data_IF_549169738624
#
_entry.id   IF_549169738624
#
_cell.length_a   1.000
_cell.length_b   1.000
_cell.length_c   1.000
_cell.angle_alpha   90.00
_cell.angle_beta   90.00
_cell.angle_gamma   90.00
#
_symmetry.space_group_name_H-M   'P 1'
#
loop_
_entity.id
_entity.type
_entity.pdbx_description
1 polymer ?
#
# COMPACT_ATOMS: atom_id res chain seq x y z
N UNK A 1 6.05 -22.79 0.82
CA UNK A 1 5.49 -22.81 -0.75
C UNK A 1 5.52 -22.38 -1.81
N UNK A 2 5.58 -22.80 -2.66
CA UNK A 2 6.42 -21.56 -3.83
C UNK A 2 5.30 -20.95 -4.33
N UNK A 3 5.45 -19.30 -4.41
CA UNK A 3 3.89 -18.17 -5.12
C UNK A 3 4.98 -17.57 -5.69
N UNK A 4 5.77 -17.97 -7.20
CA UNK A 4 6.52 -16.96 -8.03
C UNK A 4 5.86 -15.49 -8.20
N UNK A 5 6.62 -14.46 -7.68
CA UNK A 5 8.24 -14.36 -7.32
C UNK A 5 8.48 -14.76 -5.62
N UNK A 6 7.35 -15.33 -4.63
CA UNK A 6 7.43 -15.66 -3.59
C UNK A 6 7.42 -17.00 -3.06
N UNK A 7 8.52 -17.46 -2.05
CA UNK A 7 8.46 -18.55 -1.09
C UNK A 7 7.89 -18.47 -0.09
N UNK A 8 6.80 -18.64 0.50
CA UNK A 8 5.97 -18.55 1.48
C UNK A 8 6.14 -19.94 2.98
N UNK A 9 6.75 -19.20 3.86
CA UNK A 9 6.69 -19.75 5.37
C UNK A 9 5.82 -19.30 5.64
N UNK A 10 5.35 -20.32 7.28
CA UNK A 10 4.75 -20.12 7.86
C UNK A 10 4.88 -21.14 9.08
N UNK A 11 4.54 -20.79 10.84
CA UNK A 11 4.19 -21.52 11.36
C UNK A 11 2.88 -22.24 12.21
N UNK A 12 2.02 -22.30 11.28
CA UNK A 12 0.68 -22.76 10.80
C UNK A 12 0.26 -23.94 10.61
N UNK A 13 -0.79 -24.73 10.36
CA UNK A 13 -1.50 -25.95 9.58
C UNK A 13 -0.78 -25.77 7.91
N UNK A 14 -0.28 -26.75 7.66
CA UNK A 14 0.11 -26.85 6.45
C UNK A 14 -0.93 -26.62 5.23
N UNK A 15 -2.01 -27.17 5.73
CA UNK A 15 -3.63 -26.71 4.74
C UNK A 15 -4.05 -25.64 4.64
N UNK A 16 -3.78 -24.82 6.36
CA UNK A 16 -4.25 -23.40 6.30
C UNK A 16 -3.50 -22.75 5.55
N UNK A 17 -1.86 -22.92 5.87
CA UNK A 17 -0.95 -21.97 4.99
C UNK A 17 -0.73 -21.99 3.41
N UNK A 18 -1.45 -23.36 3.02
CA UNK A 18 -1.67 -23.37 1.74
C UNK A 18 -2.59 -22.76 1.08
N UNK A 19 -4.02 -22.71 1.80
CA UNK A 19 -5.07 -22.94 0.95
C UNK A 19 -5.32 -21.46 1.47
N UNK A 20 -5.03 -20.77 2.46
CA UNK A 20 -5.89 -19.79 2.96
C UNK A 20 -4.69 -18.37 1.95
N UNK A 21 -3.45 -18.53 2.93
CA UNK A 21 -2.07 -17.69 2.74
C UNK A 21 -1.44 -17.75 1.25
N UNK A 22 -1.14 -18.96 0.72
CA UNK A 22 -0.06 -18.62 -0.17
C UNK A 22 -0.89 -18.87 -1.67
N UNK A 23 -2.10 -19.90 -1.46
CA UNK A 23 -2.92 -19.71 -2.52
C UNK A 23 -3.99 -18.25 -2.76
N UNK A 24 -4.56 -18.24 -1.86
CA UNK A 24 -5.93 -17.12 -1.19
C UNK A 24 -5.25 -15.62 -1.18
N UNK A 25 -4.18 -15.37 -1.24
CA UNK A 25 -3.84 -13.87 -0.46
C UNK A 25 -2.51 -13.75 -1.24
N UNK A 26 -1.17 -14.51 -1.38
CA UNK A 26 -0.11 -14.22 -1.94
C UNK A 26 0.00 -14.92 -3.65
N UNK A 27 -1.00 -15.55 -4.09
CA UNK A 27 -0.96 -15.87 -5.49
C UNK A 27 -2.37 -14.83 -5.91
N UNK A 28 -3.39 -14.57 -5.10
CA UNK A 28 -3.94 -14.08 -5.05
C UNK A 28 -3.75 -12.30 -6.15
N UNK A 29 -3.30 -12.14 -5.14
CA UNK A 29 -3.01 -10.61 -4.30
C UNK A 29 -1.84 -10.01 -5.91
N UNK A 30 -0.61 -11.04 -6.13
CA UNK A 30 0.50 -11.06 -6.96
C UNK A 30 -0.45 -10.89 -8.58
N UNK A 31 -1.32 -12.36 -8.97
CA UNK A 31 -1.98 -12.43 -9.95
C UNK A 31 -2.58 -10.63 -10.04
N UNK A 32 -3.25 -10.02 -9.38
CA UNK A 32 -4.25 -9.27 -9.43
C UNK A 32 -3.21 -8.07 -9.73
N UNK A 33 -2.68 -7.63 -8.87
CA UNK A 33 -1.88 -6.59 -8.43
C UNK A 33 -0.87 -6.56 -10.14
N UNK A 34 -0.49 -7.70 -10.26
CA UNK A 34 0.50 -7.64 -11.80
C UNK A 34 -0.61 -7.26 -13.01
N UNK A 35 -1.75 -7.69 -12.98
CA UNK A 35 -2.91 -7.76 -14.30
C UNK A 35 -3.13 -5.91 -14.02
N UNK A 36 -3.13 -5.11 -13.23
CA UNK A 36 -3.49 -3.77 -12.73
C UNK A 36 -2.48 -3.22 -13.01
N UNK A 37 -1.10 -3.27 -13.01
CA UNK A 37 0.30 -1.85 -12.65
C UNK A 37 1.78 -2.87 -13.16
N UNK A 38 1.59 -4.20 -12.76
CA UNK A 38 2.81 -4.72 -13.04
C UNK A 38 3.35 -5.14 -13.92
N UNK A 39 4.60 -5.17 -14.88
CA UNK A 39 5.35 -5.60 -15.91
C UNK A 39 6.43 -6.74 -15.57
N UNK A 40 7.22 -6.41 -14.75
CA UNK A 40 8.15 -6.91 -13.91
C UNK A 40 7.63 -7.51 -12.86
N UNK A 41 8.56 -9.25 -12.51
CA UNK A 41 8.55 -9.59 -11.10
C UNK A 41 9.62 -8.46 -10.46
N UNK A 42 9.56 -8.81 -9.14
CA UNK A 42 10.97 -8.37 -8.44
C UNK A 42 12.00 -9.39 -8.93
N UNK A 43 13.65 -8.71 -8.82
CA UNK A 43 14.68 -9.28 -9.33
C UNK A 43 15.13 -10.49 -8.54
N UNK A 44 14.33 -10.85 -7.37
CA UNK A 44 14.58 -12.11 -6.23
C UNK A 44 13.55 -12.55 -6.16
N UNK A 45 13.58 -14.23 -5.74
CA UNK A 45 12.93 -14.50 -5.11
C UNK A 45 12.99 -14.03 -3.16
N UNK A 46 11.68 -13.92 -3.37
CA UNK A 46 11.46 -13.82 -2.03
C UNK A 46 10.84 -14.05 -0.99
N UNK A 47 11.27 -14.36 0.78
CA UNK A 47 10.63 -14.56 1.29
C UNK A 47 9.33 -14.25 2.20
N UNK A 48 8.76 -14.91 2.24
CA UNK A 48 7.03 -13.94 2.86
C UNK A 48 7.09 -15.47 4.34
N UNK A 49 7.58 -14.78 5.18
CA UNK A 49 7.05 -15.61 6.35
C UNK A 49 6.09 -15.20 7.20
N UNK A 50 5.77 -15.98 7.57
CA UNK A 50 4.10 -15.48 7.92
C UNK A 50 3.95 -16.13 9.65
N UNK A 51 3.73 -15.49 10.88
CA UNK A 51 4.08 -16.11 12.13
C UNK A 51 2.15 -15.80 12.40
N UNK A 52 2.03 -17.14 12.65
CA UNK A 52 0.40 -17.52 13.40
C UNK A 52 0.23 -16.04 14.34
N UNK A 53 0.82 -15.58 15.31
CA UNK A 53 0.42 -14.54 16.46
C UNK A 53 2.08 -13.59 16.64
N UNK A 54 1.85 -12.37 17.43
CA UNK A 54 2.76 -11.82 18.12
C UNK A 54 3.77 -12.15 18.65
N UNK A 55 3.16 -13.21 19.86
CA UNK A 55 4.54 -13.73 20.02
C UNK A 55 5.30 -14.77 19.32
N UNK A 56 5.02 -15.60 18.34
CA UNK A 56 5.82 -16.01 17.18
C UNK A 56 6.34 -14.89 16.44
N UNK A 57 5.87 -14.12 16.13
CA UNK A 57 6.57 -13.46 15.28
C UNK A 57 7.42 -11.90 15.62
N UNK A 58 7.01 -11.93 16.94
CA UNK A 58 8.52 -11.24 17.96
C UNK A 58 9.85 -12.16 17.90
N UNK A 59 9.23 -13.73 18.22
CA UNK A 59 10.37 -14.18 19.05
C UNK A 59 11.49 -15.03 17.33
N UNK A 60 10.10 -15.03 16.52
CA UNK A 60 10.89 -15.25 15.25
C UNK A 60 12.00 -14.09 14.62
N UNK A 61 11.58 -12.90 14.40
CA UNK A 61 12.01 -11.98 13.70
C UNK A 61 13.36 -11.84 14.59
N UNK A 62 13.47 -11.91 15.75
CA UNK A 62 14.53 -12.04 16.67
C UNK A 62 15.34 -12.87 16.40
N UNK A 63 14.92 -13.59 16.36
CA UNK A 63 16.16 -14.93 15.81
C UNK A 63 17.03 -14.93 14.34
N UNK A 64 15.75 -14.16 13.47
CA UNK A 64 16.22 -14.94 12.22
C UNK A 64 17.46 -13.28 11.54
N UNK A 65 16.83 -12.02 12.50
CA UNK A 65 17.39 -10.60 12.60
C UNK A 65 17.95 -10.00 13.30
N UNK A 66 17.97 -10.56 14.72
CA UNK A 66 18.89 -9.93 15.45
C UNK A 66 17.90 -9.03 16.24
N UNK A 67 16.80 -8.50 15.85
CA UNK A 67 15.90 -7.10 16.67
C UNK A 67 14.62 -7.70 16.83
N UNK A 68 13.82 -7.00 17.83
CA UNK A 68 12.46 -6.98 17.88
C UNK A 68 12.08 -6.10 16.52
N UNK A 69 11.00 -6.49 16.23
CA UNK A 69 10.07 -5.80 14.74
C UNK A 69 9.67 -4.49 15.65
N UNK A 70 9.88 -3.53 14.69
CA UNK A 70 9.61 -1.60 15.02
C UNK A 70 7.97 -1.45 14.58
N UNK A 71 7.11 -2.83 14.18
CA UNK A 71 5.84 -2.38 14.04
C UNK A 71 4.93 -3.74 14.55
N UNK A 72 3.68 -4.48 14.65
CA UNK A 72 3.22 -5.17 15.52
C UNK A 72 2.46 -5.77 14.09
N UNK A 73 2.72 -5.36 12.96
CA UNK A 73 1.74 -5.76 11.94
C UNK A 73 2.53 -6.89 11.16
N UNK A 74 3.52 -6.31 10.32
CA UNK A 74 4.41 -6.92 9.64
C UNK A 74 5.13 -5.81 8.59
N UNK A 75 6.26 -6.11 7.80
CA UNK A 75 7.13 -5.25 6.95
C UNK A 75 7.47 -5.92 5.85
N UNK A 76 8.21 -4.90 5.04
CA UNK A 76 8.73 -5.21 3.68
C UNK A 76 10.29 -5.25 4.20
N UNK A 77 11.28 -5.93 3.89
CA UNK A 77 12.81 -5.86 3.96
C UNK A 77 13.62 -5.95 3.23
N UNK A 78 14.04 -4.89 1.96
CA UNK A 78 14.86 -5.11 0.99
C UNK A 78 15.84 -6.03 1.08
N UNK A 79 16.60 -5.49 2.12
CA UNK A 79 17.87 -5.92 2.61
C UNK A 79 17.94 -7.64 2.62
N UNK A 80 16.86 -7.90 3.67
CA UNK A 80 16.66 -9.07 3.64
C UNK A 80 16.08 -10.46 3.00
N UNK A 81 15.32 -9.23 1.54
CA UNK A 81 14.54 -10.27 0.43
C UNK A 81 13.55 -10.69 1.16
N UNK A 82 13.00 -9.80 2.34
CA UNK A 82 11.68 -10.94 3.21
C UNK A 82 10.42 -10.18 3.40
N UNK A 83 9.44 -10.72 3.37
CA UNK A 83 7.98 -9.97 4.02
C UNK A 83 7.66 -10.88 4.97
N UNK A 84 7.91 -10.05 5.77
CA UNK A 84 7.79 -10.71 7.70
C UNK A 84 6.53 -10.17 8.06
N UNK A 85 6.00 -11.27 8.30
CA UNK A 85 3.94 -11.03 8.95
C UNK A 85 3.61 -11.20 10.23
N UNK A 86 3.12 -10.58 11.30
CA UNK A 86 2.06 -10.97 12.15
C UNK A 86 0.36 -11.13 11.40
N UNK A 87 0.35 -12.61 10.80
CA UNK A 87 -0.99 -12.90 10.15
C UNK A 87 -2.03 -12.75 11.19
N UNK A 88 -2.13 -13.12 12.80
CA UNK A 88 -3.23 -12.93 13.72
C UNK A 88 -3.77 -11.16 13.48
N UNK A 89 -2.92 -10.20 13.02
CA UNK A 89 -3.92 -8.94 12.36
C UNK A 89 -4.33 -8.89 11.10
N UNK A 90 -4.58 -9.97 10.48
CA UNK A 90 -5.35 -10.19 9.01
C UNK A 90 -3.98 -10.29 7.70
N UNK A 91 -4.94 -10.44 6.90
CA UNK A 91 -4.09 -10.80 5.60
C UNK A 91 -4.07 -9.27 4.78
N UNK A 92 -5.15 -8.44 4.91
CA UNK A 92 -4.47 -6.97 4.35
C UNK A 92 -3.47 -6.77 4.81
N UNK A 93 -2.53 -6.17 5.90
CA UNK A 93 -1.34 -6.01 5.51
C UNK A 93 0.27 -6.76 4.85
N UNK A 94 -0.39 -8.27 4.72
CA UNK A 94 0.38 -8.71 3.86
C UNK A 94 0.08 -8.60 2.34
N UNK A 95 -0.93 -7.92 1.49
CA UNK A 95 -0.68 -7.30 0.61
C UNK A 95 -0.60 -6.22 0.49
N UNK A 96 -0.33 -5.32 1.00
CA UNK A 96 0.31 -4.23 1.56
C UNK A 96 1.44 -4.41 1.49
N UNK A 97 2.47 -5.43 2.32
CA UNK A 97 3.47 -5.52 1.70
C UNK A 97 4.00 -5.81 0.76
N UNK A 98 3.07 -6.58 -0.08
CA UNK A 98 2.92 -7.26 -1.73
C UNK A 98 3.36 -6.18 -2.43
N UNK A 99 2.55 -5.31 -1.80
CA UNK A 99 2.98 -3.81 -3.53
C UNK A 99 4.39 -3.61 -3.21
N UNK A 100 5.15 -3.26 -2.14
CA UNK A 100 6.00 -2.87 -2.28
C UNK A 100 7.61 -3.26 -2.81
N UNK A 101 7.88 -4.71 -3.16
CA UNK A 101 8.59 -5.26 -3.79
C UNK A 101 7.95 -5.14 -5.58
N UNK A 102 6.99 -5.37 -5.72
CA UNK A 102 6.92 -4.56 -6.99
C UNK A 102 6.87 -3.90 -7.48
N UNK A 103 6.48 -2.64 -7.04
CA UNK A 103 6.87 -1.41 -7.18
C UNK A 103 8.57 -0.74 -6.86
N UNK A 104 9.52 -1.13 -6.08
CA UNK A 104 10.76 -1.37 -6.80
C UNK A 104 11.26 -2.08 -7.87
N UNK A 105 10.60 -2.90 -8.10
CA UNK A 105 10.97 -3.40 -9.32
C UNK A 105 10.50 -2.68 -11.13
N UNK A 106 8.96 -1.85 -10.78
CA UNK A 106 8.34 -1.36 -11.95
C UNK A 106 8.31 0.05 -11.62
N UNK A 107 8.45 0.63 -10.50
CA UNK A 107 9.12 2.14 -10.53
C UNK A 107 9.89 2.59 -9.27
N UNK A 108 11.18 2.23 -9.92
CA UNK A 108 12.13 2.74 -9.33
C UNK A 108 12.45 3.99 -9.01
N UNK A 109 12.38 4.91 -7.46
CA UNK A 109 12.36 6.32 -7.06
C UNK A 109 10.88 6.57 -6.88
N UNK A 110 10.23 5.56 -6.72
CA UNK A 110 8.69 5.88 -6.74
C UNK A 110 8.82 6.53 -4.92
N UNK A 111 7.89 8.00 -4.82
CA UNK A 111 7.57 8.56 -3.53
C UNK A 111 7.22 8.07 -2.81
N UNK A 112 7.31 7.74 -1.35
CA UNK A 112 6.78 7.56 -0.50
C UNK A 112 5.56 7.35 -0.30
N UNK A 113 4.80 8.86 -0.93
CA UNK A 113 3.43 9.24 -0.77
C UNK A 113 2.66 7.98 -1.41
N UNK A 114 2.74 7.54 -2.68
CA UNK A 114 2.05 6.95 -3.38
C UNK A 114 2.73 5.59 -3.26
N UNK A 115 3.93 4.66 -3.18
CA UNK A 115 4.47 3.91 -2.18
C UNK A 115 3.13 3.18 -1.22
N UNK A 116 3.28 3.66 -0.31
CA UNK A 116 2.50 3.66 0.47
C UNK A 116 1.48 3.98 0.40
N UNK A 117 0.62 4.89 -0.28
CA UNK A 117 -0.85 5.26 -0.73
C UNK A 117 -1.11 4.25 -1.42
N UNK A 118 -0.33 2.74 -2.26
CA UNK A 118 -1.37 2.06 -2.96
C UNK A 118 -1.46 1.01 -2.22
N UNK A 119 -0.41 0.93 -1.37
CA UNK A 119 0.05 -0.55 -0.36
C UNK A 119 -1.02 0.19 0.74
N UNK A 120 -1.55 0.76 1.07
CA UNK A 120 -2.71 1.21 2.24
C UNK A 120 -4.07 0.90 1.34
N UNK A 121 -3.95 1.26 0.26
CA UNK A 121 -5.30 1.13 -0.81
C UNK A 121 -5.91 -0.37 -0.32
N UNK A 122 -4.89 -1.13 -0.59
CA UNK A 122 -4.89 -2.93 -0.68
C UNK A 122 -5.32 -3.53 0.64
N UNK A 123 -5.08 -2.69 1.47
CA UNK A 123 -5.02 -3.53 3.23
C UNK A 123 -6.28 -3.77 3.24
N UNK A 124 -7.57 -3.64 2.84
CA UNK A 124 -8.82 -3.97 2.46
C UNK A 124 -9.47 -3.81 0.76
N UNK A 125 -9.31 -4.92 0.47
CA UNK A 125 -9.63 -5.26 -0.77
C UNK A 125 -10.03 -6.22 -0.96
N UNK A 126 -11.16 -6.13 -2.34
CA UNK A 126 -11.97 -7.36 -2.72
C UNK A 126 -11.28 -7.98 -4.24
N UNK A 127 -12.16 -8.41 -5.12
CA UNK A 127 -12.03 -9.03 -6.23
C UNK A 127 -13.21 -8.01 -7.13
N UNK A 128 -13.62 -7.54 -7.81
CA UNK A 128 -14.88 -6.94 -9.12
C UNK A 128 -14.26 -7.25 -10.58
N UNK A 129 -14.90 -7.58 -10.72
CA UNK A 129 -14.74 -7.92 -12.65
C UNK A 129 -13.20 -7.81 -12.98
N UNK A 130 -12.64 -9.06 -12.27
CA UNK A 130 -11.02 -9.81 -12.35
C UNK A 130 -9.95 -8.75 -11.85
N UNK A 131 -10.28 -7.93 -11.33
CA UNK A 131 -9.61 -6.46 -10.63
C UNK A 131 -9.55 -6.47 -9.23
N UNK A 132 -8.76 -6.25 -8.66
CA UNK A 132 -8.43 -5.78 -7.15
C UNK A 132 -9.29 -4.22 -7.05
N UNK A 133 -9.92 -4.50 -6.02
CA UNK A 133 -10.48 -2.84 -5.43
C UNK A 133 -10.19 -2.71 -4.01
N UNK A 134 -9.66 -1.34 -3.90
CA UNK A 134 -9.60 -1.29 -2.76
C UNK A 134 -10.73 -0.81 -2.36
N UNK A 135 -10.91 -0.54 -0.97
CA UNK A 135 -12.15 -0.93 -0.02
C UNK A 135 -12.08 0.37 1.09
N UNK A 136 -13.27 1.12 1.29
CA UNK A 136 -12.82 2.16 2.33
C UNK A 136 -12.34 1.35 3.81
N UNK A 137 -11.26 1.41 5.03
CA UNK A 137 -10.70 0.84 5.92
C UNK A 137 -11.10 1.91 7.04
N UNK A 138 -10.27 1.09 8.58
CA UNK A 138 -10.03 2.17 9.48
C UNK A 138 -9.46 3.34 9.42
N UNK A 139 -8.58 3.76 8.81
CA UNK A 139 -7.70 5.09 8.50
C UNK A 139 -8.56 6.23 8.20
N UNK A 140 -9.91 5.68 7.99
CA UNK A 140 -11.32 6.98 7.34
C UNK A 140 -11.38 7.71 8.49
N UNK A 141 -11.60 7.40 9.22
CA UNK A 141 -12.23 7.53 11.09
C UNK A 141 -11.23 8.75 11.39
N UNK A 142 -9.85 8.59 11.46
CA UNK A 142 -8.66 9.60 11.89
C UNK A 142 -8.75 10.65 10.30
N UNK A 143 -8.53 9.81 9.63
CA UNK A 143 -8.40 11.33 8.32
C UNK A 143 -9.80 12.23 8.34
N UNK A 144 -11.10 11.87 8.82
CA UNK A 144 -12.03 12.39 8.79
C UNK A 144 -11.78 13.86 9.99
N UNK A 145 -11.30 13.27 10.86
CA UNK A 145 -10.94 13.90 12.24
C UNK A 145 -10.15 14.86 11.78
N UNK A 146 -9.26 14.64 10.66
CA UNK A 146 -7.88 15.41 10.47
C UNK A 146 -8.40 16.50 9.67
N UNK A 147 -9.31 16.68 8.68
CA UNK A 147 -9.86 16.84 7.80
C UNK A 147 -10.89 18.13 8.29
N UNK A 148 -11.77 17.58 9.71
CA UNK A 148 -12.41 18.92 10.31
C UNK A 148 -11.94 19.44 11.49
N UNK A 149 -10.32 19.46 11.75
CA UNK A 149 -10.05 20.02 11.71
C UNK A 149 -8.66 21.04 11.37
N UNK A 150 -8.84 21.55 10.06
CA UNK A 150 -8.56 21.58 9.36
C UNK A 150 -6.82 21.92 9.15
N UNK A 151 -6.35 20.58 9.41
CA UNK A 151 -4.90 20.35 9.43
C UNK A 151 -4.64 19.10 8.39
N UNK A 152 -5.30 19.38 7.98
CA UNK A 152 -4.79 18.79 6.56
C UNK A 152 -3.50 19.21 4.99
N UNK A 153 -2.56 18.67 5.22
CA UNK A 153 -1.55 19.07 4.14
C UNK A 153 -2.59 19.31 3.22
N UNK A 154 -1.67 20.12 2.00
CA UNK A 154 -2.29 20.38 0.75
C UNK A 154 -1.44 18.60 -0.12
N UNK A 155 -2.54 18.78 -1.62
CA UNK A 155 -2.04 17.66 -2.24
C UNK A 155 -0.23 17.82 -2.43
N UNK A 156 -0.43 19.23 -2.62
CA UNK A 156 1.15 19.56 -3.42
C UNK A 156 2.38 19.09 -2.41
N UNK A 157 2.10 20.00 -0.90
CA UNK A 157 2.80 19.38 0.24
C UNK A 157 2.58 17.73 0.49
N UNK A 158 1.73 17.22 0.47
CA UNK A 158 1.93 15.80 0.57
C UNK A 158 2.54 14.91 -0.67
N UNK A 159 2.56 15.16 -1.72
CA UNK A 159 3.42 14.46 -3.00
C UNK A 159 4.46 15.33 -3.04
N UNK A 160 5.41 16.28 -2.20
CA UNK A 160 6.71 16.78 -2.18
C UNK A 160 7.49 16.32 -0.97
N UNK A 161 6.59 15.83 -0.13
CA UNK A 161 6.94 15.56 1.17
C UNK A 161 8.35 14.13 1.00
N UNK A 162 9.93 14.64 1.28
CA UNK A 162 11.13 13.65 1.36
C UNK A 162 10.13 12.86 2.49
N UNK A 163 10.66 11.13 1.83
CA UNK A 163 11.06 9.98 2.59
C UNK A 163 10.74 9.55 4.25
N UNK A 164 11.99 11.00 4.51
CA UNK A 164 11.98 10.87 6.40
C UNK A 164 10.37 11.56 6.89
N UNK A 165 10.16 12.99 6.24
CA UNK A 165 9.02 13.81 6.99
C UNK A 165 7.62 12.77 6.55
N UNK A 166 7.48 11.86 5.30
CA UNK A 166 6.45 11.09 5.50
C UNK A 166 6.09 10.24 6.11
N UNK A 167 7.35 9.48 6.88
CA UNK A 167 7.44 8.39 7.34
C UNK A 167 7.11 8.74 9.20
N UNK A 168 7.73 10.17 9.84
CA UNK A 168 7.95 10.71 11.15
C UNK A 168 6.92 11.77 11.44
N UNK A 169 6.64 12.93 10.31
CA UNK A 169 5.55 13.92 10.65
C UNK A 169 3.97 13.04 10.48
N UNK A 170 3.44 13.58 11.61
CA UNK A 170 1.82 12.84 10.65
C UNK A 170 1.73 11.88 10.60
N UNK A 171 2.64 10.61 10.33
CA UNK A 171 2.50 9.22 9.73
C UNK A 171 1.22 8.77 9.45
N UNK A 172 -0.04 8.84 10.64
CA UNK A 172 -0.82 8.22 10.22
C UNK A 172 -1.75 8.70 9.74
N UNK A 173 -1.65 10.19 9.53
CA UNK A 173 -2.87 11.05 8.72
C UNK A 173 -1.98 11.11 7.09
N UNK A 174 -0.99 11.40 6.83
CA UNK A 174 -0.10 10.77 5.71
C UNK A 174 -0.65 9.76 5.01
N UNK A 175 -0.32 8.58 5.49
CA UNK A 175 -1.02 6.97 5.19
C UNK A 175 -2.57 7.20 4.80
N UNK A 176 -3.34 7.92 5.86
CA UNK A 176 -4.96 8.02 5.19
C UNK A 176 -5.10 9.14 4.15
N UNK A 177 -4.40 10.50 4.02
CA UNK A 177 -4.45 10.56 3.03
C UNK A 177 -4.16 10.44 1.82
N UNK A 178 -2.95 9.80 1.34
CA UNK A 178 -2.53 9.18 0.22
C UNK A 178 -3.19 8.09 -0.40
N UNK A 179 -4.01 7.22 0.78
CA UNK A 179 -4.63 5.97 0.59
C UNK A 179 -6.04 6.48 -0.05
N UNK A 180 -6.68 7.39 1.01
CA UNK A 180 -8.04 7.87 -0.09
C UNK A 180 -7.70 8.85 -1.18
N UNK A 181 -6.83 9.50 -1.66
CA UNK A 181 -6.73 9.99 -2.88
C UNK A 181 -6.75 9.15 -3.61
N UNK A 182 -5.95 8.05 -3.71
CA UNK A 182 -5.82 6.84 -4.65
C UNK A 182 -6.96 5.95 -4.82
N UNK A 183 -7.70 5.72 -3.33
CA UNK A 183 -9.15 5.47 -3.64
C UNK A 183 -10.09 5.98 -4.57
N UNK A 184 -10.20 7.90 -4.28
CA UNK A 184 -10.55 8.50 -5.32
C UNK A 184 -10.55 8.52 -6.44
N UNK A 185 -8.74 8.38 -6.85
CA UNK A 185 -8.77 7.73 -8.47
C UNK A 185 -9.52 6.83 -8.36
N UNK A 186 -9.30 5.87 -8.22
CA UNK A 186 -9.89 4.02 -8.43
C UNK A 186 -11.67 4.45 -8.69
N UNK A 187 -12.45 4.77 -7.54
CA UNK A 187 -13.46 5.38 -7.82
C UNK A 187 -13.98 5.63 -9.00
N UNK A 188 -13.30 6.85 -9.60
CA UNK A 188 -13.67 7.73 -10.70
C UNK A 188 -12.86 6.90 -12.04
N UNK A 189 -12.23 5.57 -11.91
CA UNK A 189 -11.79 5.20 -13.13
C UNK A 189 -10.08 5.45 -13.49
N UNK A 190 -9.54 6.32 -12.47
CA UNK A 190 -8.53 7.23 -13.04
C UNK A 190 -7.03 6.57 -12.13
N UNK A 191 -7.02 5.69 -11.36
CA UNK A 191 -5.70 5.09 -10.92
C UNK A 191 -4.86 4.62 -12.01
N UNK A 192 -5.69 3.61 -13.07
CA UNK A 192 -4.52 3.19 -13.20
C UNK A 192 -3.60 4.04 -14.46
N UNK A 193 -4.65 5.19 -15.08
CA UNK A 193 -4.07 6.01 -16.46
C UNK A 193 -2.65 6.67 -15.38
N UNK A 194 -3.86 7.13 -14.12
CA UNK A 194 -2.47 7.93 -13.30
C UNK A 194 -1.11 7.01 -12.51
N UNK A 195 -1.25 5.67 -12.63
CA UNK A 195 -0.53 5.27 -12.25
C UNK A 195 1.13 5.38 -13.57
N UNK A 196 0.11 5.00 -14.91
CA UNK A 196 0.90 4.99 -16.15
C UNK A 196 1.77 5.99 -16.14
N UNK A 197 1.09 7.19 -16.50
CA UNK A 197 1.60 8.36 -16.24
C UNK A 197 2.49 8.72 -15.58
N UNK A 198 2.29 8.61 -14.39
CA UNK A 198 3.46 8.91 -13.48
C UNK A 198 4.58 8.27 -13.18
N UNK A 199 4.86 6.59 -13.35
CA UNK A 199 5.91 6.24 -14.03
C UNK A 199 6.38 6.37 -15.28
N UNK A 200 5.77 7.27 -16.35
CA UNK A 200 6.38 8.01 -17.91
C UNK A 200 7.27 8.97 -17.38
N UNK A 201 6.58 9.69 -16.47
CA UNK A 201 6.83 10.91 -15.90
C UNK A 201 7.95 11.94 -15.11
N UNK A 202 8.12 10.51 -14.56
CA UNK A 202 9.03 10.63 -13.32
C UNK A 202 10.20 11.26 -13.22
N UNK A 203 11.13 11.35 -14.04
CA UNK A 203 11.65 12.18 -14.10
C UNK A 203 11.76 13.62 -14.70
N UNK A 204 10.47 13.97 -15.31
CA UNK A 204 10.02 15.22 -15.08
C UNK A 204 9.22 15.84 -13.86
N UNK A 205 8.96 15.15 -13.32
CA UNK A 205 7.54 15.22 -12.65
C UNK A 205 7.78 13.87 -11.80
N UNK A 206 9.03 14.12 -10.36
CA UNK A 206 9.29 12.91 -9.59
C UNK A 206 8.21 13.03 -8.44
N UNK A 207 7.12 14.06 -7.95
CA UNK A 207 6.57 14.21 -6.96
C UNK A 207 4.97 13.48 -7.62
N UNK A 208 5.03 13.71 -8.80
CA UNK A 208 3.60 13.14 -9.45
C UNK A 208 2.55 14.05 -9.24
N UNK A 209 2.74 15.47 -8.89
CA UNK A 209 2.13 16.25 -8.43
C UNK A 209 1.25 16.60 -10.05
N UNK A 210 2.07 17.39 -11.07
CA UNK A 210 1.59 17.89 -12.08
C UNK A 210 0.68 16.71 -12.86
N UNK A 211 1.01 15.31 -12.82
CA UNK A 211 0.29 14.18 -13.98
C UNK A 211 -0.76 14.50 -12.99
N UNK A 212 -1.17 14.54 -11.12
CA UNK A 212 -2.15 14.27 -11.03
C UNK A 212 -2.72 15.39 -11.33
N UNK A 213 -2.57 16.34 -11.36
CA UNK A 213 -3.67 17.79 -11.64
C UNK A 213 -4.00 17.05 -13.21
N UNK A 214 -3.03 16.86 -14.56
CA UNK A 214 -3.68 16.09 -15.47
C UNK A 214 -4.28 15.39 -15.98
N UNK A 215 -4.51 14.28 -15.02
CA UNK A 215 -5.53 13.44 -14.67
C UNK A 215 -6.92 13.33 -14.26
N UNK A 216 -6.50 14.38 -13.21
CA UNK A 216 -8.19 14.87 -12.76
C UNK A 216 -8.11 16.14 -13.56
N UNK A 217 -7.70 17.04 -14.66
CA UNK A 217 -8.16 17.97 -15.56
C UNK A 217 -8.07 18.63 -14.53
N UNK A 218 -7.54 19.16 -13.73
CA UNK A 218 -7.91 20.34 -12.39
C UNK A 218 -7.00 21.59 -12.12
N UNK A 219 -6.81 22.22 -12.60
CA UNK A 219 -5.92 23.63 -12.43
C UNK A 219 -5.96 24.28 -11.17
N UNK A 220 -7.11 24.12 -10.41
CA UNK A 220 -7.16 24.91 -8.89
C UNK A 220 -6.90 23.10 -8.17
N UNK A 221 -5.94 22.90 -7.80
CA UNK A 221 -5.92 22.31 -7.06
C UNK A 221 -6.23 22.04 -5.43
N UNK A 222 -6.59 23.66 -5.16
CA UNK A 222 -7.00 23.93 -3.53
C UNK A 222 -8.63 23.61 -3.50
N UNK A 223 -9.32 24.06 -4.87
CA UNK A 223 -10.79 23.75 -4.78
C UNK A 223 -11.29 22.36 -5.37
N UNK A 224 -10.10 21.99 -6.00
CA UNK A 224 -10.04 20.24 -6.12
C UNK A 224 -10.19 19.60 -4.67
N UNK A 225 -9.02 19.91 -3.74
CA UNK A 225 -8.83 19.20 -2.83
C UNK A 225 -10.33 19.60 -1.66
N UNK A 226 -10.83 21.26 -1.83
CA UNK A 226 -12.54 20.94 -0.80
C UNK A 226 -13.47 19.99 -1.30
N UNK A 227 -13.52 19.66 -2.55
CA UNK A 227 -14.11 18.68 -3.14
C UNK A 227 -14.23 17.53 -2.64
N UNK A 228 -12.39 17.13 -2.86
CA UNK A 228 -12.21 15.94 -2.00
C UNK A 228 -12.45 15.29 -0.43
N UNK A 229 -12.16 16.34 0.11
CA UNK A 229 -12.69 16.92 1.62
C UNK A 229 -14.17 16.01 1.75
N UNK A 230 -14.86 16.65 0.81
CA UNK A 230 -16.65 16.63 1.25
C UNK A 230 -17.02 15.08 0.97
N UNK A 231 -15.83 14.66 -0.23
CA UNK A 231 -16.68 13.07 -0.63
C UNK A 231 -15.81 12.70 -0.11
N UNK A 232 -14.81 12.07 0.98
CA UNK A 232 -14.22 11.75 2.28
C UNK A 232 -15.22 11.84 3.22
N UNK A 233 -15.68 13.13 3.26
CA UNK A 233 -17.07 12.66 4.70
C UNK A 233 -17.82 12.82 4.18
N UNK A 234 -18.55 12.21 3.09
CA UNK A 234 -19.17 10.95 2.79
C UNK A 234 -19.17 9.42 2.90
N UNK A 235 -17.97 9.27 2.96
CA UNK A 235 -17.72 7.73 2.80
C UNK A 235 -17.87 7.13 4.09
N UNK A 236 -18.12 6.46 4.18
CA UNK A 236 -18.60 4.82 5.55
C UNK A 236 -17.37 3.77 5.59
N UNK A 237 -17.30 3.71 6.83
CA UNK A 237 -16.54 2.03 7.11
C UNK A 237 -17.07 1.57 8.30
N UNK A 238 -17.44 0.30 8.08
CA UNK A 238 -18.58 -0.40 9.04
C UNK A 238 -17.93 -0.49 10.67
#
# INVERSE_FOLDING_TARGET
MLEKPFVVIGDMPAAQLRTRWAQGTVRWATKKLKASYFTKDPVHILDVWLFKDKNSYEKHARQLWGSKPTTSYGYYSSANRALVMNIATGGGTLVHEIVHPFIEANFPDCPSWFNEGLGSLYEQSHERKDQIIGLTNWRLAGLKRVIREGKLPSFKELTSMSNRAFYTSHRGDNYAQARYLLYYLQENGLLRKYYRLFLANRKTDPTGYRTLQAVLGEKDMAKFQKRWEAYVMKLTFP
#
